data_IF_587281715491
#
_entry.id   IF_587281715491
#
_cell.length_a   1.000
_cell.length_b   1.000
_cell.length_c   1.000
_cell.angle_alpha   90.00
_cell.angle_beta   90.00
_cell.angle_gamma   90.00
#
_symmetry.space_group_name_H-M   'P 1'
#
loop_
_entity.id
_entity.type
_entity.pdbx_description
1 polymer ?
#
# COMPACT_ATOMS: atom_id res chain seq x y z
N UNK A 1 -6.10 8.54 -6.64
CA UNK A 1 -4.39 8.51 -6.46
C UNK A 1 -4.33 10.14 -5.29
N UNK A 2 -4.14 10.24 -4.25
CA UNK A 2 -4.28 11.58 -3.85
C UNK A 2 -2.57 11.93 -2.85
N UNK A 3 -2.22 13.05 -3.59
CA UNK A 3 -0.73 13.35 -2.62
C UNK A 3 -1.10 14.05 -1.63
N UNK A 4 -0.75 13.81 -1.11
CA UNK A 4 -0.35 14.59 0.20
C UNK A 4 0.62 15.96 0.85
N UNK A 5 -0.06 17.15 0.14
CA UNK A 5 1.33 17.98 0.66
C UNK A 5 1.10 18.85 2.31
N UNK A 6 2.21 19.08 2.30
CA UNK A 6 2.38 19.81 3.04
C UNK A 6 2.51 21.51 3.07
N UNK A 7 1.58 22.30 3.50
CA UNK A 7 1.11 23.31 2.81
C UNK A 7 2.17 25.01 3.52
N UNK A 8 3.21 24.48 4.27
CA UNK A 8 3.84 25.21 5.48
C UNK A 8 5.26 25.41 4.53
N UNK A 9 6.12 24.80 3.59
CA UNK A 9 7.27 25.30 3.08
C UNK A 9 8.34 24.33 4.15
N UNK A 10 8.16 24.23 4.89
CA UNK A 10 9.21 23.49 6.13
C UNK A 10 9.46 22.21 6.18
N UNK A 11 8.64 21.32 5.27
CA UNK A 11 8.61 19.64 5.38
C UNK A 11 8.50 18.64 4.29
N UNK A 12 10.07 17.81 4.82
CA UNK A 12 10.93 17.21 3.64
C UNK A 12 10.69 16.34 2.37
N UNK A 13 8.77 16.07 2.30
CA UNK A 13 8.49 15.50 1.38
C UNK A 13 7.09 15.59 0.86
N UNK A 14 6.43 14.59 0.27
CA UNK A 14 4.76 14.34 0.07
C UNK A 14 4.53 13.10 0.34
N UNK A 15 3.26 12.72 0.87
CA UNK A 15 2.52 11.50 1.40
C UNK A 15 2.18 10.89 -0.35
N UNK A 16 2.12 9.47 -0.57
CA UNK A 16 1.37 9.09 -1.64
C UNK A 16 0.58 7.72 -1.41
N UNK A 17 -0.98 8.07 -1.88
CA UNK A 17 -1.39 6.59 -1.66
C UNK A 17 -1.79 6.43 -2.51
N UNK A 18 -1.37 5.49 -3.62
CA UNK A 18 -2.25 4.31 -4.87
C UNK A 18 -3.25 3.81 -4.77
N UNK A 19 -4.06 3.49 -4.85
CA UNK A 19 -5.36 2.20 -4.87
C UNK A 19 -5.78 1.61 -6.19
N UNK A 20 -6.33 0.38 -5.74
CA UNK A 20 -6.83 -0.43 -7.15
C UNK A 20 -5.61 -0.41 -8.22
N UNK A 21 -6.26 0.14 -9.70
CA UNK A 21 -5.19 0.30 -10.75
C UNK A 21 -4.23 1.45 -10.65
N UNK A 22 -4.35 2.05 -9.66
CA UNK A 22 -3.25 3.03 -9.03
C UNK A 22 -2.39 2.76 -8.06
N UNK A 23 -2.75 1.69 -7.65
CA UNK A 23 -1.83 0.87 -6.24
C UNK A 23 -0.50 1.02 -6.15
N UNK A 24 -0.30 0.47 -7.25
CA UNK A 24 1.41 0.37 -7.89
C UNK A 24 2.06 1.89 -8.12
N UNK A 25 1.31 2.82 -8.44
CA UNK A 25 2.03 4.03 -8.91
C UNK A 25 2.40 4.57 -7.96
N UNK A 26 2.13 4.33 -6.50
CA UNK A 26 2.68 4.89 -5.21
C UNK A 26 4.21 4.66 -5.28
N UNK A 27 4.27 3.04 -5.43
CA UNK A 27 5.82 2.40 -5.51
C UNK A 27 6.54 3.07 -6.64
N UNK A 28 6.04 3.34 -7.78
CA UNK A 28 6.78 3.91 -8.59
C UNK A 28 7.10 5.00 -8.68
N UNK A 29 6.36 6.00 -7.63
CA UNK A 29 6.64 7.28 -7.35
C UNK A 29 7.84 7.50 -6.64
N UNK A 30 7.93 6.50 -5.81
CA UNK A 30 9.38 6.67 -5.02
C UNK A 30 10.44 6.83 -5.74
N UNK A 31 10.26 6.90 -6.71
CA UNK A 31 12.15 7.19 -7.69
C UNK A 31 12.24 8.37 -7.20
N UNK A 32 11.21 9.62 -7.31
CA UNK A 32 11.74 10.81 -6.88
C UNK A 32 11.52 11.20 -4.93
N UNK A 33 12.45 11.45 -4.73
CA UNK A 33 13.00 11.47 -3.33
C UNK A 33 11.92 12.22 -2.51
N UNK A 34 11.37 13.80 -2.77
CA UNK A 34 10.38 13.92 -2.55
C UNK A 34 8.97 13.26 -1.97
N UNK A 35 8.71 11.75 -2.49
CA UNK A 35 7.84 10.74 -2.16
C UNK A 35 8.26 10.13 -0.87
N UNK A 36 8.25 10.76 0.51
CA UNK A 36 8.60 10.12 1.73
C UNK A 36 7.78 9.07 2.02
N UNK A 37 6.28 9.02 2.20
CA UNK A 37 5.52 8.59 2.37
C UNK A 37 4.95 7.64 1.41
N UNK A 38 5.06 6.19 0.86
CA UNK A 38 3.77 5.58 -0.03
C UNK A 38 3.34 4.75 0.24
N UNK A 39 2.38 4.67 -0.13
CA UNK A 39 1.21 3.80 0.54
C UNK A 39 0.29 3.18 -0.73
N UNK A 40 0.31 1.86 -0.92
CA UNK A 40 -0.93 0.86 -1.83
C UNK A 40 -2.05 0.65 -1.05
N UNK A 41 -2.58 1.12 -1.59
CA UNK A 41 -3.89 0.18 -0.95
C UNK A 41 -4.39 -0.43 -2.46
N UNK A 42 -4.77 -1.67 -2.16
CA UNK A 42 -5.35 -2.89 -2.62
C UNK A 42 -4.46 -2.63 -4.43
N UNK A 43 -3.30 -2.63 -4.33
CA UNK A 43 -2.47 -2.74 -5.81
C UNK A 43 -3.35 -3.69 -6.44
N UNK A 44 -3.78 -3.23 -7.72
CA UNK A 44 -4.44 -4.25 -8.88
C UNK A 44 -3.71 -4.52 -10.46
N UNK A 45 -2.62 -3.59 -10.43
CA UNK A 45 -2.21 -4.07 -11.73
C UNK A 45 -0.55 -4.54 -11.46
N UNK A 46 -0.25 -4.83 -12.49
CA UNK A 46 -0.68 -5.42 -13.82
C UNK A 46 -2.08 -6.72 -13.48
N UNK A 47 -2.92 -6.83 -13.91
CA UNK A 47 -4.21 -7.70 -13.80
C UNK A 47 -3.45 -9.30 -13.77
N UNK A 48 -3.73 -10.08 -12.46
CA UNK A 48 -3.50 -11.40 -12.20
C UNK A 48 -3.41 -12.74 -13.35
N UNK A 49 -3.33 -12.62 -14.36
CA UNK A 49 -4.00 -13.24 -15.64
C UNK A 49 -2.89 -14.38 -15.82
N UNK A 50 -1.75 -14.04 -14.66
CA UNK A 50 -0.48 -15.58 -15.14
C UNK A 50 -0.46 -15.36 -13.65
N UNK A 51 1.17 -16.48 -13.38
CA UNK A 51 1.46 -16.02 -12.26
C UNK A 51 2.77 -15.13 -11.81
N UNK A 52 3.21 -14.73 -13.19
CA UNK A 52 4.26 -13.99 -12.95
C UNK A 52 3.58 -12.41 -12.74
N UNK A 53 2.61 -12.18 -13.57
CA UNK A 53 1.19 -11.11 -13.41
C UNK A 53 1.21 -10.66 -12.33
N UNK A 54 0.47 -12.11 -11.16
CA UNK A 54 0.26 -11.99 -9.88
C UNK A 54 1.31 -11.41 -8.84
N UNK A 55 2.81 -12.25 -9.03
CA UNK A 55 3.91 -11.82 -8.44
C UNK A 55 4.21 -10.61 -8.89
N UNK A 56 3.93 -9.65 -9.81
CA UNK A 56 4.55 -8.57 -10.59
C UNK A 56 4.25 -6.86 -9.64
N UNK A 57 5.19 -6.12 -9.22
CA UNK A 57 4.86 -5.18 -8.71
C UNK A 57 4.74 -3.99 -9.78
N UNK A 58 4.73 -4.29 -11.02
CA UNK A 58 4.88 -3.05 -12.29
C UNK A 58 5.51 -1.86 -11.91
N UNK A 59 7.15 -2.66 -11.92
CA UNK A 59 8.12 -1.95 -12.04
C UNK A 59 9.54 -2.58 -12.47
N UNK A 60 10.10 -1.06 -13.62
CA UNK A 60 11.65 -1.49 -14.03
C UNK A 60 11.91 -1.66 -13.34
N UNK A 61 13.15 -2.73 -13.82
CA UNK A 61 14.40 -3.26 -12.44
C UNK A 61 15.37 -1.81 -12.19
N UNK A 62 15.60 -0.73 -12.99
CA UNK A 62 16.75 -0.01 -12.41
C UNK A 62 15.33 0.73 -11.29
N UNK A 63 13.92 0.82 -11.40
CA UNK A 63 13.09 1.39 -10.60
C UNK A 63 13.28 0.58 -9.37
N UNK A 64 13.34 -0.46 -9.36
CA UNK A 64 13.00 -1.35 -8.54
C UNK A 64 14.79 -1.52 -7.42
N UNK A 65 14.93 -1.14 -8.44
CA UNK A 65 16.48 -1.31 -7.68
C UNK A 65 16.39 0.29 -6.49
N UNK A 66 16.22 1.46 -6.96
CA UNK A 66 15.67 2.67 -6.64
C UNK A 66 15.26 2.40 -5.15
N UNK A 67 13.84 1.83 -5.71
CA UNK A 67 13.01 1.77 -4.55
C UNK A 67 13.47 0.39 -3.27
N UNK A 68 13.95 -0.07 -3.64
CA UNK A 68 14.75 -1.27 -2.65
C UNK A 68 15.64 -0.41 -2.05
N UNK A 69 16.64 0.34 -2.50
CA UNK A 69 17.63 1.34 -1.71
C UNK A 69 16.77 2.32 -0.93
N UNK A 70 15.89 2.75 -1.14
CA UNK A 70 14.98 3.94 -0.40
C UNK A 70 14.04 3.20 0.85
N UNK A 71 13.24 2.41 0.70
CA UNK A 71 13.26 1.18 1.64
C UNK A 71 13.88 0.83 2.40
N UNK A 72 15.52 0.48 2.54
CA UNK A 72 16.21 0.18 3.13
C UNK A 72 17.02 1.43 4.55
N UNK A 73 16.54 2.17 3.47
CA UNK A 73 17.19 3.62 3.99
C UNK A 73 16.91 4.30 4.82
N UNK A 74 14.97 3.84 5.15
CA UNK A 74 13.72 4.21 6.34
C UNK A 74 12.37 5.17 5.46
N UNK A 75 12.69 4.92 4.15
CA UNK A 75 11.36 5.01 3.31
C UNK A 75 10.88 4.17 3.20
N UNK A 76 9.77 3.53 4.31
CA UNK A 76 9.60 2.02 3.72
C UNK A 76 8.00 2.14 3.84
N UNK A 77 7.55 0.75 2.89
CA UNK A 77 6.33 0.79 2.03
C UNK A 77 4.93 0.61 3.10
N UNK A 78 3.60 1.02 3.07
CA UNK A 78 2.70 0.76 3.75
C UNK A 78 1.73 -0.21 2.69
N UNK A 79 1.56 -1.37 2.75
CA UNK A 79 0.33 -2.28 1.79
C UNK A 79 -1.16 -2.36 2.50
N UNK A 80 -1.93 -2.31 1.94
CA UNK A 80 -3.19 -2.50 2.03
C UNK A 80 -4.04 -3.77 1.24
N UNK A 81 -4.40 -4.81 1.89
CA UNK A 81 -5.48 -5.42 0.87
C UNK A 81 -6.46 -6.84 1.69
N UNK A 82 -7.53 -6.68 1.47
CA UNK A 82 -8.16 -8.46 1.70
C UNK A 82 -7.30 -9.29 1.17
N UNK A 83 -7.76 -10.37 2.10
CA UNK A 83 -7.09 -11.88 1.89
C UNK A 83 -7.96 -12.50 0.93
N UNK A 84 -9.52 -12.38 0.33
CA UNK A 84 -10.05 -12.51 -0.56
C UNK A 84 -10.25 -11.70 -2.18
N UNK A 85 -9.48 -10.55 -1.90
CA UNK A 85 -9.29 -10.47 -3.15
C UNK A 85 -8.82 -10.11 -4.40
N UNK A 86 -9.74 -10.68 -5.68
CA UNK A 86 -9.14 -11.81 -6.34
C UNK A 86 -8.33 -10.73 -7.01
N UNK A 87 -8.40 -9.18 -6.88
CA UNK A 87 -7.59 -8.32 -8.27
C UNK A 87 -6.35 -7.72 -7.19
N UNK A 88 -5.99 -8.00 -6.29
CA UNK A 88 -4.83 -8.15 -5.54
C UNK A 88 -4.46 -8.97 -4.62
N UNK A 89 -3.69 -9.84 -5.32
CA UNK A 89 -2.83 -11.35 -5.21
C UNK A 89 -2.14 -11.15 -4.05
N UNK A 90 -2.11 -12.35 -3.06
CA UNK A 90 -1.05 -12.80 -2.17
C UNK A 90 0.43 -12.46 -2.24
N UNK A 91 0.66 -12.94 -3.79
CA UNK A 91 2.03 -13.02 -4.19
C UNK A 91 2.68 -12.06 -4.78
N UNK A 92 1.67 -10.99 -5.29
CA UNK A 92 2.31 -9.47 -5.16
C UNK A 92 2.57 -9.14 -3.73
N UNK A 93 2.37 -8.88 -2.76
CA UNK A 93 2.69 -9.01 -0.84
C UNK A 93 3.87 -9.74 -0.65
N UNK A 94 4.09 -11.37 -1.34
CA UNK A 94 5.28 -11.95 -0.73
C UNK A 94 5.88 -11.35 -1.64
N UNK A 95 5.95 -10.78 -2.92
CA UNK A 95 7.14 -10.42 -3.69
C UNK A 95 7.93 -8.99 -3.10
N UNK A 96 6.70 -8.18 -3.06
CA UNK A 96 7.10 -6.99 -1.80
C UNK A 96 7.83 -7.22 -0.92
N UNK A 97 7.40 -8.18 0.28
CA UNK A 97 8.28 -8.39 0.88
C UNK A 97 9.75 -9.21 1.21
N UNK A 98 9.62 -10.18 -0.19
CA UNK A 98 10.80 -10.48 -0.69
C UNK A 98 11.73 -8.80 -0.85
N UNK A 99 11.29 -8.25 -1.37
CA UNK A 99 12.29 -7.79 -2.57
C UNK A 99 12.84 -5.98 -1.93
N UNK A 100 11.90 -5.69 -0.86
CA UNK A 100 11.81 -4.54 0.30
C UNK A 100 12.05 -4.91 1.66
N UNK A 101 12.04 -6.23 2.15
CA UNK A 101 12.56 -6.80 3.40
C UNK A 101 12.19 -5.96 4.88
N UNK A 102 12.45 -5.04 5.67
CA UNK A 102 12.03 -4.76 6.89
C UNK A 102 11.36 -3.26 6.33
N UNK A 103 11.72 -2.87 5.28
CA UNK A 103 10.97 -1.56 4.63
C UNK A 103 9.68 -2.24 3.85
N UNK A 104 9.27 -3.00 4.18
CA UNK A 104 7.40 -3.14 4.15
C UNK A 104 7.10 -3.37 5.15
N UNK A 105 5.71 -2.78 5.45
CA UNK A 105 4.64 -3.20 6.03
C UNK A 105 3.74 -3.70 5.71
N UNK A 106 2.78 -4.68 5.80
CA UNK A 106 1.72 -5.76 4.77
C UNK A 106 0.52 -5.17 6.42
N UNK A 107 -0.94 -4.77 5.53
CA UNK A 107 -1.60 -5.41 6.64
C UNK A 107 -2.99 -5.80 5.39
N UNK A 108 -3.14 -6.76 5.94
CA UNK A 108 -3.87 -8.22 5.49
C UNK A 108 -5.19 -8.44 6.10
N UNK A 109 -6.30 -7.94 5.74
CA UNK A 109 -7.29 -7.96 6.22
C UNK A 109 -8.13 -9.47 6.02
N UNK A 110 -8.63 -9.82 7.06
CA UNK A 110 -9.70 -11.24 6.89
C UNK A 110 -10.51 -10.93 6.47
N UNK A 111 -11.16 -11.07 4.77
CA UNK A 111 -12.40 -11.19 4.18
C UNK A 111 -12.38 -13.18 3.93
N UNK A 112 -12.02 -13.95 4.61
CA UNK A 112 -12.68 -15.15 4.61
C UNK A 112 -14.06 -15.62 4.41
N UNK A 113 -14.66 -16.46 4.37
CA UNK A 113 -15.94 -17.06 4.73
C UNK A 113 -15.93 -17.02 5.94
N UNK A 114 -17.23 -16.43 6.65
CA UNK A 114 -17.02 -16.65 8.57
C UNK A 114 -16.04 -15.74 8.97
N UNK A 115 -15.61 -14.82 8.51
CA UNK A 115 -14.58 -13.76 9.44
C UNK A 115 -15.48 -13.45 10.12
N UNK A 116 -14.85 -13.09 11.29
CA UNK A 116 -15.87 -12.35 12.58
C UNK A 116 -16.18 -10.76 12.33
N UNK A 117 -15.80 -10.24 11.65
CA UNK A 117 -16.27 -8.57 11.20
C UNK A 117 -17.56 -8.45 9.88
N UNK A 118 -17.74 -10.12 9.54
CA UNK A 118 -18.65 -9.73 8.19
C UNK A 118 -17.95 -9.47 7.13
N UNK A 119 -16.92 -9.16 6.83
CA UNK A 119 -16.01 -8.37 5.79
C UNK A 119 -16.59 -9.63 4.05
N UNK A 120 -17.10 -8.86 3.05
CA UNK A 120 -17.22 -9.96 2.15
C UNK A 120 -16.12 -10.58 1.64
N UNK A 121 -16.30 -11.96 0.95
CA UNK A 121 -14.86 -12.52 0.69
C UNK A 121 -14.18 -11.51 -0.89
N UNK A 122 -15.70 -11.05 -1.11
CA UNK A 122 -14.66 -9.82 -2.22
C UNK A 122 -14.58 -8.40 -2.52
N UNK A 123 -14.61 -8.06 -1.04
CA UNK A 123 -14.25 -6.46 -0.70
C UNK A 123 -12.92 -6.29 -0.66
N UNK A 124 -12.66 -5.28 -1.47
CA UNK A 124 -11.52 -4.72 -2.53
C UNK A 124 -10.96 -3.42 -1.83
N UNK A 125 -11.97 -2.43 -1.77
CA UNK A 125 -11.40 -1.01 -1.35
C UNK A 125 -11.08 -0.90 0.22
N UNK A 126 -10.17 -1.29 0.96
CA UNK A 126 -9.58 -1.38 2.10
C UNK A 126 -10.28 0.10 3.02
N UNK A 127 -9.95 1.43 2.28
CA UNK A 127 -9.78 2.74 2.88
C UNK A 127 -11.43 3.48 2.34
N UNK A 128 -12.09 3.26 1.59
CA UNK A 128 -12.87 3.68 0.50
C UNK A 128 -14.53 3.14 0.88
N UNK A 129 -14.34 2.52 -0.13
CA UNK A 129 -15.75 2.05 0.13
C UNK A 129 -16.22 0.38 0.72
N UNK A 130 -15.52 0.08 0.91
CA UNK A 130 -15.24 -0.96 2.04
C UNK A 130 -14.82 -0.81 3.39
N UNK A 131 -14.74 0.80 3.32
CA UNK A 131 -14.50 1.14 5.07
C UNK A 131 -15.49 1.00 5.80
N UNK A 132 -15.30 0.63 6.90
CA UNK A 132 -16.56 0.24 8.06
C UNK A 132 -15.79 1.78 9.13
N UNK A 133 -16.58 2.63 9.26
CA UNK A 133 -15.73 3.56 10.54
C UNK A 133 -16.84 3.18 11.83
N UNK A 134 -15.99 2.15 12.24
CA UNK A 134 -16.62 1.73 13.64
C UNK A 134 -15.20 1.31 14.86
N UNK A 135 -14.62 1.88 15.46
CA UNK A 135 -13.56 1.28 16.64
C UNK A 135 -13.39 0.27 16.67
N UNK A 136 -12.00 0.01 16.32
CA UNK A 136 -11.58 -1.63 16.05
C UNK A 136 -11.81 -2.12 14.99
N UNK A 137 -13.20 -1.80 14.30
CA UNK A 137 -13.04 -2.56 12.74
C UNK A 137 -11.50 -2.94 11.69
N UNK A 138 -11.14 -3.55 11.12
CA UNK A 138 -9.98 -3.86 10.77
C UNK A 138 -9.60 -2.59 9.67
N UNK A 139 -10.93 -2.25 9.24
CA UNK A 139 -10.78 -1.46 8.09
C UNK A 139 -10.46 0.15 8.93
N UNK A 140 -10.85 0.37 9.72
CA UNK A 140 -10.74 1.30 10.55
C UNK A 140 -9.15 1.42 11.19
N UNK A 141 -8.76 0.54 11.94
CA UNK A 141 -7.41 0.26 12.03
C UNK A 141 -6.43 0.40 10.51
N UNK A 142 -7.05 -0.41 9.64
CA UNK A 142 -5.63 0.28 8.67
C UNK A 142 -5.94 1.70 8.14
N UNK A 143 -7.03 2.67 8.30
CA UNK A 143 -6.94 3.75 7.82
C UNK A 143 -6.39 4.65 8.96
N UNK A 144 -6.28 4.02 9.97
CA UNK A 144 -5.62 4.75 11.13
C UNK A 144 -4.09 5.19 10.93
N UNK A 145 -3.40 3.46 10.52
CA UNK A 145 -2.33 3.09 10.35
C UNK A 145 -1.64 4.02 8.98
N UNK A 146 -2.27 4.44 8.22
CA UNK A 146 -1.94 5.04 6.67
C UNK A 146 -1.81 6.71 7.40
N UNK A 147 -2.47 6.93 8.09
CA UNK A 147 -2.57 8.54 8.48
C UNK A 147 -1.87 8.72 9.63
N UNK A 148 -1.47 7.56 10.41
CA UNK A 148 -0.29 7.27 11.23
C UNK A 148 1.00 7.54 10.46
N UNK A 149 1.59 7.06 8.96
CA UNK A 149 2.97 6.93 8.71
C UNK A 149 3.05 8.05 7.57
N UNK A 150 1.37 8.47 7.21
CA UNK A 150 1.50 9.94 6.99
C UNK A 150 2.56 11.23 7.69
N UNK A 151 1.68 11.34 9.19
CA UNK A 151 2.14 12.10 10.10
C UNK A 151 3.78 11.74 10.66
N UNK A 152 3.91 10.39 10.92
CA UNK A 152 5.61 10.43 11.41
C UNK A 152 6.40 10.22 10.06
N UNK A 153 6.34 10.03 8.92
CA UNK A 153 6.83 10.63 7.59
C UNK A 153 6.99 12.76 6.63
N UNK A 154 5.71 12.79 7.18
CA UNK A 154 5.73 14.26 6.93
C UNK A 154 5.50 15.54 7.70
N UNK A 155 5.43 15.19 8.86
CA UNK A 155 5.72 15.94 10.09
C UNK A 155 6.91 16.02 10.90
N UNK A 156 7.86 15.15 10.78
CA UNK A 156 8.91 15.62 12.09
C UNK A 156 10.30 16.56 11.39
#
# INVERSE_FOLDING_TARGET
FILMHNVSGLFPGVGAIGMCLTGNFALSLMVDESVMAPVLSQPSLPFGVSADHRAAMHLSESDLAIVRKRASEGCGVLALRFTGDPMCPSERFETMRRELGEGFEAIEIDSSEGNPHGIQKMAHSVVTTDLVDEEGHPTQVALHRVLEVFRERLNA
#
